data_IF_646793974732
#
_entry.id   IF_646793974732
#
_cell.length_a   1.000
_cell.length_b   1.000
_cell.length_c   1.000
_cell.angle_alpha   90.00
_cell.angle_beta   90.00
_cell.angle_gamma   90.00
#
_symmetry.space_group_name_H-M   'P 1'
#
loop_
_entity.id
_entity.type
_entity.pdbx_description
1 polymer ?
#
# COMPACT_ATOMS: atom_id res chain seq x y z
N UNK A 1 4.28 -16.74 23.92
CA UNK A 1 3.67 -17.42 25.20
C UNK A 1 5.38 -17.95 26.08
N UNK A 2 6.47 -17.47 25.16
CA UNK A 2 8.21 -18.00 25.63
C UNK A 2 9.46 -17.07 25.79
N UNK A 3 8.29 -16.15 25.98
CA UNK A 3 9.67 -15.21 26.35
C UNK A 3 9.57 -14.08 27.02
N UNK A 4 8.62 -14.23 27.88
CA UNK A 4 8.44 -13.08 29.55
C UNK A 4 8.85 -14.39 30.71
N UNK A 5 9.45 -14.83 30.37
CA UNK A 5 10.10 -16.11 31.60
C UNK A 5 11.44 -15.65 31.74
N UNK A 6 12.32 -14.86 30.89
CA UNK A 6 13.56 -15.40 31.35
C UNK A 6 14.44 -13.75 31.66
N UNK A 7 13.48 -12.91 31.80
CA UNK A 7 13.85 -11.32 32.67
C UNK A 7 13.62 -11.09 33.98
N UNK A 8 12.73 -12.00 34.54
CA UNK A 8 12.61 -11.53 36.14
C UNK A 8 13.62 -12.84 37.16
N UNK A 9 14.86 -13.57 36.65
CA UNK A 9 16.06 -14.21 37.11
C UNK A 9 17.56 -13.44 37.67
N UNK A 10 17.53 -12.04 36.68
CA UNK A 10 18.51 -11.22 36.86
C UNK A 10 18.35 -9.89 37.90
N UNK A 11 17.56 -10.15 38.35
CA UNK A 11 17.53 -9.05 39.73
C UNK A 11 17.79 -9.45 40.91
N UNK A 12 18.21 -10.75 41.67
CA UNK A 12 18.19 -10.84 43.05
C UNK A 12 19.25 -11.80 43.46
N UNK A 13 20.13 -11.59 42.49
CA UNK A 13 21.73 -11.81 42.97
C UNK A 13 22.80 -10.69 43.18
N UNK A 14 22.58 -9.74 44.03
CA UNK A 14 23.65 -8.83 44.58
C UNK A 14 23.14 -8.25 45.72
N UNK A 15 23.27 -8.68 46.90
CA UNK A 15 23.23 -8.73 47.93
C UNK A 15 23.84 -9.25 49.01
N UNK A 16 24.84 -10.07 49.30
CA UNK A 16 25.28 -10.76 50.31
C UNK A 16 26.52 -9.83 50.92
N UNK A 17 26.20 -9.20 51.68
CA UNK A 17 27.61 -9.03 52.57
C UNK A 17 28.54 -9.76 53.26
N UNK A 18 29.57 -9.59 53.23
CA UNK A 18 30.95 -10.49 53.67
C UNK A 18 30.35 -10.64 55.06
N UNK A 19 30.75 -11.79 56.02
CA UNK A 19 30.91 -11.88 57.23
C UNK A 19 32.38 -11.18 57.74
N UNK A 20 32.41 -9.94 58.57
CA UNK A 20 33.57 -10.35 59.00
C UNK A 20 33.61 -10.84 60.49
N UNK A 21 35.18 -11.34 60.26
CA UNK A 21 35.95 -12.13 61.64
C UNK A 21 35.96 -11.47 62.82
N UNK A 22 36.38 -11.45 64.08
CA UNK A 22 36.53 -10.36 65.38
C UNK A 22 37.89 -10.84 65.45
N UNK A 23 38.05 -9.72 65.32
CA UNK A 23 39.70 -8.96 65.60
C UNK A 23 39.83 -9.24 67.07
N UNK A 24 40.80 -10.05 67.38
CA UNK A 24 41.26 -10.12 68.66
C UNK A 24 42.28 -9.36 69.34
N UNK A 25 41.76 -8.63 69.92
CA UNK A 25 42.74 -7.77 70.66
C UNK A 25 43.79 -7.79 71.84
N UNK A 26 44.95 -8.43 71.20
CA UNK A 26 46.55 -8.66 72.09
C UNK A 26 46.41 -7.26 73.19
N UNK A 27 46.66 -7.87 74.41
CA UNK A 27 46.82 -6.88 75.50
C UNK A 27 48.24 -7.07 75.83
N UNK A 28 49.37 -6.01 75.54
CA UNK A 28 50.75 -6.61 75.88
C UNK A 28 50.44 -5.90 77.90
N UNK A 29 51.38 -6.85 78.08
CA UNK A 29 51.68 -6.76 79.54
C UNK A 29 52.55 -5.86 80.01
N UNK A 30 52.30 -5.60 81.64
CA UNK A 30 53.39 -4.77 82.21
C UNK A 30 55.13 -4.70 82.48
N UNK A 31 55.27 -3.59 83.21
CA UNK A 31 56.84 -4.14 83.56
C UNK A 31 57.29 -2.31 84.33
N UNK A 32 57.73 -2.44 85.17
CA UNK A 32 57.40 -1.80 86.74
C UNK A 32 57.83 -0.96 86.68
N UNK A 33 57.12 -0.46 88.42
CA UNK A 33 57.40 0.94 89.02
C UNK A 33 59.07 1.19 89.45
N UNK A 34 59.10 2.65 89.05
CA UNK A 34 59.99 3.29 90.00
C UNK A 34 59.86 4.18 90.66
N UNK A 35 59.65 3.88 92.22
CA UNK A 35 59.89 5.15 92.74
C UNK A 35 60.54 6.38 92.54
N UNK A 36 59.45 7.88 93.02
CA UNK A 36 60.35 8.93 93.20
C UNK A 36 59.38 9.57 93.96
N UNK A 37 59.48 10.20 95.35
CA UNK A 37 59.19 10.51 96.22
C UNK A 37 59.50 12.05 95.99
N UNK A 38 58.21 12.93 95.68
CA UNK A 38 58.26 14.47 95.80
C UNK A 38 56.94 14.91 96.06
N UNK A 39 57.22 15.25 97.59
CA UNK A 39 56.36 16.43 98.25
C UNK A 39 55.25 17.36 96.83
N UNK A 40 54.21 16.90 97.70
CA UNK A 40 52.81 17.38 97.28
C UNK A 40 52.11 17.94 98.67
N UNK A 41 52.46 19.36 98.40
CA UNK A 41 51.70 20.44 99.65
C UNK A 41 49.97 20.05 99.53
N UNK A 42 49.06 20.26 100.58
CA UNK A 42 47.79 20.12 100.40
C UNK A 42 46.95 20.61 99.30
N UNK A 43 45.92 20.15 98.76
CA UNK A 43 45.49 20.64 97.86
C UNK A 43 44.42 22.69 98.77
N UNK A 44 43.99 23.55 98.30
CA UNK A 44 43.73 24.74 98.72
C UNK A 44 42.25 24.25 99.54
N UNK A 45 41.72 24.73 100.63
CA UNK A 45 40.28 24.57 100.75
C UNK A 45 39.34 25.12 99.72
N UNK A 46 38.50 23.98 99.74
CA UNK A 46 37.69 24.30 98.24
C UNK A 46 36.45 25.84 98.80
N UNK A 47 36.90 27.03 97.99
CA UNK A 47 36.08 27.71 97.86
C UNK A 47 34.57 27.64 98.36
N UNK A 48 34.26 28.70 99.24
CA UNK A 48 32.77 28.32 99.44
C UNK A 48 32.49 29.34 98.16
N UNK A 49 31.54 28.45 97.23
CA UNK A 49 31.03 29.41 96.44
C UNK A 49 29.66 29.85 97.32
N UNK A 50 29.66 31.51 97.20
CA UNK A 50 28.62 32.25 98.02
C UNK A 50 27.16 31.74 97.51
N UNK A 51 26.25 31.90 98.06
CA UNK A 51 24.96 31.84 97.46
C UNK A 51 24.38 32.61 96.63
N UNK A 52 24.90 33.75 96.35
CA UNK A 52 24.59 34.75 95.49
C UNK A 52 25.54 34.31 93.58
N UNK A 53 26.79 33.66 93.67
CA UNK A 53 27.77 33.56 93.07
C UNK A 53 27.05 31.88 91.78
N UNK A 54 26.22 31.76 93.02
CA UNK A 54 25.61 30.09 92.56
C UNK A 54 23.89 30.33 91.83
N UNK A 55 23.09 31.07 92.34
CA UNK A 55 22.72 31.75 91.64
C UNK A 55 22.44 32.23 90.15
N UNK A 56 23.74 33.45 89.99
CA UNK A 56 23.95 33.84 88.51
C UNK A 56 24.67 33.17 88.08
N UNK A 57 25.08 31.70 88.57
CA UNK A 57 25.85 30.57 87.46
C UNK A 57 24.27 29.77 87.12
N UNK A 58 23.41 29.86 87.82
CA UNK A 58 22.10 29.43 87.64
C UNK A 58 21.39 30.35 86.19
N UNK A 59 21.34 31.29 86.67
CA UNK A 59 20.71 32.88 85.49
C UNK A 59 21.53 32.42 84.19
N UNK A 60 22.85 32.38 84.60
CA UNK A 60 24.00 32.25 82.95
C UNK A 60 23.79 31.10 82.24
N UNK A 61 23.60 29.94 83.11
CA UNK A 61 23.13 28.47 82.31
C UNK A 61 21.88 28.27 81.75
N UNK A 62 20.84 29.03 82.58
CA UNK A 62 19.53 29.25 82.31
C UNK A 62 19.35 30.00 81.00
N UNK A 63 20.25 30.99 80.72
CA UNK A 63 20.44 32.18 79.69
C UNK A 63 20.58 31.37 78.45
N UNK A 64 21.68 30.21 78.86
CA UNK A 64 23.24 29.49 77.70
C UNK A 64 21.54 28.63 77.52
N UNK A 65 20.91 27.78 78.13
CA UNK A 65 20.15 26.98 77.54
C UNK A 65 18.93 27.28 76.83
N UNK A 66 18.56 28.74 77.11
CA UNK A 66 17.55 29.32 76.06
C UNK A 66 17.89 29.44 74.72
N UNK A 67 19.38 29.99 74.74
CA UNK A 67 20.05 30.34 73.76
C UNK A 67 20.25 29.26 72.78
N UNK A 68 20.76 28.24 73.62
CA UNK A 68 20.84 27.05 72.34
C UNK A 68 19.30 26.36 72.24
N UNK A 69 18.25 26.10 72.82
CA UNK A 69 17.18 26.02 72.28
C UNK A 69 16.88 26.84 71.07
N UNK A 70 16.80 28.18 71.06
CA UNK A 70 16.42 29.27 69.72
C UNK A 70 17.55 28.86 68.88
N UNK A 71 18.69 28.52 68.77
CA UNK A 71 19.47 28.21 67.90
C UNK A 71 19.41 27.27 67.49
N UNK A 72 18.62 26.12 67.78
CA UNK A 72 18.98 24.65 67.38
C UNK A 72 17.63 25.08 66.86
N UNK A 73 16.21 25.22 67.49
CA UNK A 73 15.17 25.25 66.42
C UNK A 73 15.22 26.15 65.25
N UNK A 74 15.92 27.38 65.20
CA UNK A 74 16.35 27.60 64.10
C UNK A 74 17.02 27.12 63.06
N UNK A 75 17.92 26.41 63.68
CA UNK A 75 18.67 25.41 62.58
C UNK A 75 17.58 24.24 62.06
N UNK A 76 16.96 23.51 63.11
CA UNK A 76 16.17 22.53 62.63
C UNK A 76 15.09 23.20 61.42
N UNK A 77 14.36 24.60 61.99
CA UNK A 77 13.67 25.12 60.55
C UNK A 77 13.86 25.30 59.34
N UNK A 78 15.46 25.99 59.15
CA UNK A 78 16.00 26.00 58.15
C UNK A 78 16.10 24.65 57.66
N UNK A 79 16.99 23.97 57.92
CA UNK A 79 17.00 22.12 57.25
C UNK A 79 16.22 21.79 56.91
N UNK A 80 14.53 22.00 57.76
CA UNK A 80 13.66 21.63 56.99
C UNK A 80 13.19 22.40 56.19
N UNK A 81 13.55 23.39 55.70
CA UNK A 81 12.89 24.05 54.77
C UNK A 81 13.79 23.80 53.20
N UNK A 82 15.30 23.93 53.60
CA UNK A 82 16.38 23.16 53.10
C UNK A 82 15.53 22.15 51.94
N UNK A 83 15.40 21.11 52.72
CA UNK A 83 15.12 19.61 52.30
C UNK A 83 13.24 19.83 51.92
N UNK A 84 12.46 20.89 51.95
CA UNK A 84 11.21 21.22 51.57
C UNK A 84 11.34 21.29 49.67
N UNK A 85 12.66 22.59 49.44
CA UNK A 85 12.90 23.46 48.79
C UNK A 85 13.65 22.13 47.67
N UNK A 86 14.67 21.02 48.08
CA UNK A 86 15.01 20.51 47.21
C UNK A 86 14.19 19.44 46.93
N UNK A 87 13.18 18.90 48.21
CA UNK A 87 12.24 17.83 47.60
C UNK A 87 11.22 18.23 46.13
N UNK A 88 10.43 19.72 46.63
CA UNK A 88 9.84 20.04 45.38
C UNK A 88 10.70 20.48 44.41
N UNK A 89 12.00 20.75 44.29
CA UNK A 89 13.44 20.78 43.02
C UNK A 89 12.92 19.50 42.76
N UNK A 90 12.79 18.32 43.14
CA UNK A 90 13.36 17.24 42.44
C UNK A 90 11.90 16.89 41.88
N UNK A 91 10.63 16.54 42.27
CA UNK A 91 9.80 16.36 41.95
C UNK A 91 9.13 17.42 40.84
N UNK A 92 9.55 18.52 40.91
CA UNK A 92 9.19 19.04 39.82
C UNK A 92 10.27 18.87 38.73
N UNK A 93 11.64 18.10 38.82
CA UNK A 93 12.23 17.76 37.28
C UNK A 93 11.27 16.02 37.31
N UNK A 94 11.40 15.70 38.12
CA UNK A 94 10.69 14.22 37.55
C UNK A 94 9.43 14.43 36.79
N UNK A 95 8.48 15.36 37.25
CA UNK A 95 6.99 15.80 36.11
C UNK A 95 7.55 16.12 35.33
N UNK A 96 8.28 16.78 35.21
CA UNK A 96 9.20 17.55 33.34
C UNK A 96 9.57 16.42 33.14
N UNK A 97 10.48 15.49 33.02
CA UNK A 97 10.77 14.16 32.97
C UNK A 97 9.87 13.32 32.04
N UNK A 98 8.84 13.09 32.97
CA UNK A 98 7.54 12.26 32.78
C UNK A 98 6.88 12.67 31.51
N UNK A 99 6.30 14.17 31.52
CA UNK A 99 5.74 14.76 30.49
C UNK A 99 6.33 14.59 29.29
N UNK A 100 8.01 14.78 29.52
CA UNK A 100 8.40 14.57 28.21
C UNK A 100 9.03 13.09 27.51
N UNK A 101 8.84 12.18 28.52
CA UNK A 101 8.22 10.71 27.89
C UNK A 101 7.05 10.27 27.73
N UNK A 102 6.38 10.95 28.23
CA UNK A 102 5.09 10.82 27.40
C UNK A 102 4.59 10.91 26.16
N UNK A 103 5.21 12.32 26.27
CA UNK A 103 4.77 13.18 24.88
C UNK A 103 5.50 12.26 23.52
N UNK A 104 6.78 11.80 24.42
CA UNK A 104 7.89 10.99 23.28
C UNK A 104 6.71 9.71 22.80
N UNK A 105 6.42 8.44 23.85
CA UNK A 105 5.76 7.77 24.09
C UNK A 105 4.44 8.02 22.86
N UNK A 106 3.54 9.05 23.28
CA UNK A 106 2.34 9.34 22.20
C UNK A 106 3.16 9.84 20.95
N UNK A 107 3.88 10.51 20.60
CA UNK A 107 4.20 10.78 19.12
C UNK A 107 5.08 9.47 18.67
N UNK A 108 5.55 8.24 19.55
CA UNK A 108 6.22 6.74 19.02
C UNK A 108 4.79 6.14 18.34
N UNK A 109 3.77 6.43 19.33
CA UNK A 109 2.56 5.35 19.04
C UNK A 109 1.71 5.92 17.98
N UNK A 110 1.66 7.35 17.54
CA UNK A 110 1.13 8.02 16.72
C UNK A 110 1.77 7.25 15.51
N UNK A 111 2.99 7.03 15.36
CA UNK A 111 3.87 6.48 13.89
C UNK A 111 3.38 5.82 13.65
N UNK A 112 3.83 4.74 14.64
CA UNK A 112 3.30 3.19 14.70
C UNK A 112 1.81 2.78 14.48
N UNK A 113 0.89 3.64 14.45
CA UNK A 113 -0.29 3.32 14.18
C UNK A 113 -1.03 4.11 13.06
N UNK A 114 -0.12 5.13 12.46
CA UNK A 114 0.30 5.77 11.11
C UNK A 114 0.18 4.58 9.88
N UNK A 115 1.61 4.06 10.28
CA UNK A 115 2.64 2.79 9.71
C UNK A 115 1.37 1.81 9.64
N UNK A 116 0.78 1.14 10.45
CA UNK A 116 -0.37 -0.14 10.87
C UNK A 116 -1.57 0.33 9.78
N UNK A 117 -1.94 1.24 9.55
CA UNK A 117 -2.85 2.19 8.87
C UNK A 117 -2.04 1.97 7.06
N UNK A 118 -0.94 2.36 7.25
CA UNK A 118 -0.82 2.26 5.86
C UNK A 118 -0.22 0.37 5.39
N UNK A 119 0.14 -0.01 6.38
CA UNK A 119 0.37 -1.18 6.19
C UNK A 119 -0.77 -1.96 5.73
N UNK A 120 -1.88 -1.60 6.71
CA UNK A 120 -3.39 -2.22 6.11
C UNK A 120 -3.73 -1.79 4.92
N UNK A 121 -3.91 -1.08 4.14
CA UNK A 121 -4.41 -0.17 3.04
C UNK A 121 -3.17 -1.23 2.00
N UNK A 122 -2.04 -1.16 1.83
CA UNK A 122 -1.21 -1.77 1.16
C UNK A 122 -1.43 -3.66 1.24
N UNK A 123 -1.37 -4.01 2.30
CA UNK A 123 -2.66 -5.47 2.36
C UNK A 123 -3.16 -5.86 1.56
N UNK A 124 -4.40 -4.87 2.04
CA UNK A 124 -5.95 -4.83 1.58
C UNK A 124 -5.58 -4.78 -0.20
N UNK A 125 -4.83 -3.73 -0.46
CA UNK A 125 -4.51 -3.43 -2.09
C UNK A 125 -3.69 -4.96 -2.58
N UNK A 126 -2.74 -5.24 -1.99
CA UNK A 126 -2.18 -6.60 -2.63
C UNK A 126 -2.73 -7.87 -2.71
N UNK A 127 -3.92 -8.32 -1.41
CA UNK A 127 -4.92 -9.36 -1.55
C UNK A 127 -5.76 -9.36 -3.00
N UNK A 128 -6.61 -7.84 -2.64
CA UNK A 128 -7.20 -7.52 -4.26
C UNK A 128 -6.78 -8.05 -5.43
N UNK A 129 -5.27 -7.51 -5.33
CA UNK A 129 -4.57 -7.58 -6.64
C UNK A 129 -4.23 -9.18 -6.87
N UNK A 130 -3.96 -9.85 -6.05
CA UNK A 130 -3.85 -11.42 -5.84
C UNK A 130 -5.22 -12.06 -6.40
N UNK A 131 -6.21 -11.78 -5.56
CA UNK A 131 -7.31 -12.67 -6.16
C UNK A 131 -8.44 -12.15 -7.38
N UNK A 132 -7.93 -11.30 -8.37
CA UNK A 132 -8.06 -10.53 -9.23
C UNK A 132 -7.20 -11.07 -10.27
N UNK A 133 -6.04 -11.39 -9.63
CA UNK A 133 -4.87 -12.15 -10.72
C UNK A 133 -5.45 -13.71 -10.62
N UNK A 134 -6.15 -14.12 -9.36
CA UNK A 134 -6.52 -15.34 -9.55
C UNK A 134 -7.61 -15.80 -10.30
N UNK A 135 -8.93 -14.60 -10.61
CA UNK A 135 -10.00 -14.97 -11.22
C UNK A 135 -9.50 -14.80 -12.31
N UNK A 136 -9.03 -13.82 -12.86
CA UNK A 136 -8.12 -13.55 -14.36
C UNK A 136 -7.61 -14.80 -15.08
N UNK A 137 -6.59 -15.14 -13.92
CA UNK A 137 -6.01 -17.12 -14.72
C UNK A 137 -7.54 -18.45 -14.57
N UNK A 138 -8.18 -18.32 -13.91
CA UNK A 138 -9.29 -19.19 -14.05
C UNK A 138 -10.27 -18.82 -15.22
N UNK A 139 -10.88 -17.48 -15.57
CA UNK A 139 -11.53 -17.07 -16.30
C UNK A 139 -10.61 -17.46 -17.88
N UNK A 140 -8.97 -17.07 -17.64
CA UNK A 140 -8.39 -17.68 -18.91
C UNK A 140 -7.85 -19.06 -19.13
N UNK A 141 -8.07 -19.44 -18.50
CA UNK A 141 -8.09 -21.31 -18.62
C UNK A 141 -9.50 -21.68 -18.67
N UNK A 142 -10.65 -21.26 -18.75
CA UNK A 142 -12.15 -21.95 -18.76
C UNK A 142 -12.26 -21.12 -20.46
N UNK A 143 -11.80 -19.88 -20.76
CA UNK A 143 -11.88 -19.35 -22.32
C UNK A 143 -10.58 -20.26 -23.36
N UNK A 144 -9.71 -20.58 -22.75
CA UNK A 144 -9.08 -21.08 -24.04
C UNK A 144 -9.36 -22.65 -23.25
N UNK A 145 -10.07 -23.35 -22.49
CA UNK A 145 -10.38 -24.55 -22.97
C UNK A 145 -11.34 -25.08 -23.71
N UNK A 146 -12.62 -24.08 -23.56
CA UNK A 146 -13.37 -24.37 -24.48
C UNK A 146 -13.06 -24.55 -26.09
N UNK A 147 -12.68 -23.80 -26.88
CA UNK A 147 -11.98 -23.69 -28.37
C UNK A 147 -11.21 -24.97 -28.36
N UNK A 148 -10.45 -25.66 -27.48
CA UNK A 148 -9.32 -26.67 -27.36
C UNK A 148 -10.13 -28.11 -27.32
N UNK A 149 -11.22 -27.62 -26.38
CA UNK A 149 -12.18 -28.88 -26.51
C UNK A 149 -13.13 -29.18 -27.81
N UNK A 150 -13.22 -28.40 -28.76
CA UNK A 150 -13.88 -28.16 -30.07
C UNK A 150 -13.00 -28.63 -31.15
N UNK A 151 -12.00 -27.97 -30.54
CA UNK A 151 -10.88 -28.95 -31.87
C UNK A 151 -10.37 -30.19 -31.91
N UNK A 152 -10.40 -30.83 -30.75
CA UNK A 152 -10.07 -31.87 -30.30
C UNK A 152 -11.27 -32.85 -30.73
N UNK A 153 -12.38 -32.43 -30.18
CA UNK A 153 -13.46 -33.44 -29.89
C UNK A 153 -13.79 -33.58 -31.80
N UNK A 154 -13.74 -32.58 -32.75
CA UNK A 154 -13.87 -32.44 -34.15
C UNK A 154 -13.18 -33.22 -34.79
N UNK A 155 -12.02 -33.26 -34.28
CA UNK A 155 -10.35 -33.91 -35.02
C UNK A 155 -10.64 -35.16 -35.03
N UNK A 156 -11.45 -35.24 -33.84
CA UNK A 156 -11.33 -36.89 -33.47
C UNK A 156 -12.81 -37.21 -34.09
N UNK A 157 -13.94 -36.70 -34.35
CA UNK A 157 -14.66 -36.93 -35.27
C UNK A 157 -14.87 -37.76 -37.17
N UNK A 158 -13.09 -36.88 -37.15
CA UNK A 158 -12.71 -36.40 -38.36
C UNK A 158 -11.91 -37.80 -39.08
N UNK A 159 -11.17 -38.06 -37.86
CA UNK A 159 -10.24 -39.22 -37.93
C UNK A 159 -10.92 -40.52 -37.09
N UNK A 160 -11.89 -40.49 -36.91
CA UNK A 160 -12.62 -41.88 -36.43
C UNK A 160 -12.78 -43.36 -37.61
N UNK A 161 -12.11 -44.03 -37.53
CA UNK A 161 -12.41 -44.94 -38.66
C UNK A 161 -13.47 -45.82 -38.55
N UNK A 162 -13.81 -46.14 -39.71
CA UNK A 162 -14.93 -46.81 -39.65
C UNK A 162 -16.17 -45.81 -40.07
N UNK A 163 -15.72 -44.51 -40.08
CA UNK A 163 -17.25 -43.89 -40.16
C UNK A 163 -17.00 -42.98 -41.49
N UNK A 164 -17.92 -43.07 -42.22
CA UNK A 164 -17.91 -42.46 -43.64
C UNK A 164 -19.22 -41.27 -43.93
N UNK A 165 -18.04 -40.07 -43.10
CA UNK A 165 -18.85 -38.29 -43.23
C UNK A 165 -19.25 -38.43 -44.27
N UNK A 166 -20.41 -37.53 -44.37
CA UNK A 166 -20.59 -36.53 -46.07
C UNK A 166 -19.76 -35.81 -45.87
N UNK A 167 -19.36 -35.37 -47.17
CA UNK A 167 -18.68 -34.67 -47.34
C UNK A 167 -18.77 -32.96 -47.25
N UNK A 168 -20.19 -32.52 -47.19
CA UNK A 168 -20.53 -31.68 -46.37
C UNK A 168 -20.37 -31.17 -44.88
N UNK A 169 -20.57 -32.55 -43.99
CA UNK A 169 -20.01 -32.73 -42.58
C UNK A 169 -18.54 -32.62 -42.53
N UNK A 170 -17.93 -32.98 -43.51
CA UNK A 170 -16.43 -33.01 -43.52
C UNK A 170 -15.90 -31.19 -43.20
N UNK A 171 -16.57 -30.93 -43.95
CA UNK A 171 -16.24 -29.35 -44.48
C UNK A 171 -16.61 -28.29 -43.37
N UNK A 172 -17.78 -28.72 -43.17
CA UNK A 172 -18.14 -28.17 -41.99
C UNK A 172 -17.44 -28.49 -40.66
N UNK A 173 -16.94 -29.74 -40.19
CA UNK A 173 -16.27 -29.92 -38.90
C UNK A 173 -14.70 -29.02 -39.21
N UNK A 174 -14.44 -29.64 -40.52
CA UNK A 174 -12.74 -28.14 -40.86
C UNK A 174 -13.23 -26.81 -40.63
N UNK A 175 -14.24 -26.72 -41.16
CA UNK A 175 -14.48 -24.88 -40.69
C UNK A 175 -14.27 -24.51 -39.36
N UNK A 176 -15.25 -25.09 -38.16
CA UNK A 176 -14.87 -25.29 -37.20
C UNK A 176 -14.15 -25.43 -36.41
N UNK A 177 -13.22 -26.33 -37.10
CA UNK A 177 -11.80 -26.62 -36.37
C UNK A 177 -10.89 -25.33 -36.73
N UNK A 178 -10.92 -24.45 -37.90
CA UNK A 178 -10.43 -23.36 -38.18
C UNK A 178 -10.81 -22.02 -37.45
N UNK A 179 -12.04 -22.39 -37.38
CA UNK A 179 -12.58 -20.76 -36.42
C UNK A 179 -12.44 -21.03 -35.03
N UNK A 180 -11.94 -21.97 -34.15
CA UNK A 180 -11.54 -22.35 -32.86
C UNK A 180 -10.22 -22.39 -33.23
N UNK A 181 -9.26 -22.43 -33.69
CA UNK A 181 -8.08 -22.44 -33.74
C UNK A 181 -7.82 -20.83 -33.87
N UNK A 182 -8.48 -20.16 -34.78
CA UNK A 182 -7.99 -18.91 -34.91
C UNK A 182 -9.04 -18.01 -33.58
N UNK A 183 -10.18 -18.35 -33.20
CA UNK A 183 -10.13 -17.49 -31.74
C UNK A 183 -9.19 -18.01 -30.54
N UNK A 184 -8.60 -19.16 -30.30
CA UNK A 184 -7.61 -19.54 -29.68
C UNK A 184 -6.13 -18.84 -29.67
N UNK A 185 -6.34 -18.53 -31.17
CA UNK A 185 -4.78 -17.19 -31.37
C UNK A 185 -4.94 -15.65 -30.79
N UNK A 186 -6.33 -15.62 -31.38
CA UNK A 186 -6.67 -14.25 -30.98
C UNK A 186 -6.59 -14.14 -29.15
N UNK A 187 -6.72 -15.00 -28.64
CA UNK A 187 -6.83 -15.53 -26.87
C UNK A 187 -5.26 -15.47 -26.36
N UNK A 188 -4.53 -15.96 -27.31
CA UNK A 188 -3.10 -16.09 -26.77
C UNK A 188 -2.50 -14.28 -27.44
N UNK A 189 -2.55 -13.76 -28.17
CA UNK A 189 -2.30 -12.18 -28.46
C UNK A 189 -3.02 -11.59 -27.71
N UNK A 190 -3.92 -11.65 -27.38
CA UNK A 190 -4.46 -10.63 -26.49
C UNK A 190 -4.13 -10.71 -25.09
N UNK A 191 -3.82 -12.08 -24.61
CA UNK A 191 -3.08 -12.22 -22.89
C UNK A 191 -1.74 -11.62 -23.43
N UNK A 192 -0.88 -11.84 -24.35
CA UNK A 192 0.62 -11.83 -24.92
C UNK A 192 0.77 -10.18 -24.65
N UNK A 193 -0.45 -9.34 -24.83
CA UNK A 193 -0.60 -7.61 -25.36
C UNK A 193 -1.00 -7.24 -23.70
N UNK A 194 -2.07 -8.09 -23.09
CA UNK A 194 -1.72 -7.69 -21.52
C UNK A 194 -0.84 -7.21 -20.57
N UNK A 195 0.03 -9.07 -20.82
CA UNK A 195 1.05 -9.18 -20.31
C UNK A 195 2.23 -8.31 -20.39
N UNK A 196 2.32 -7.98 -21.42
CA UNK A 196 3.34 -6.64 -21.94
C UNK A 196 2.91 -5.34 -21.37
N UNK A 197 1.70 -4.92 -21.49
CA UNK A 197 1.52 -3.71 -20.89
C UNK A 197 1.20 -3.73 -19.62
N UNK A 198 1.18 -4.31 -18.95
CA UNK A 198 1.03 -5.15 -17.29
C UNK A 198 2.73 -4.60 -17.08
N UNK A 199 4.02 -5.25 -17.22
CA UNK A 199 5.03 -4.71 -17.30
C UNK A 199 5.16 -3.66 -17.40
N UNK A 200 6.45 -3.38 -16.55
CA UNK A 200 7.29 -1.44 -16.74
C UNK A 200 8.32 -1.65 -17.88
N UNK A 201 7.47 -2.58 -18.48
CA UNK A 201 7.67 -2.07 -20.43
C UNK A 201 7.60 -0.96 -20.78
N UNK A 202 8.93 0.05 -21.14
CA UNK A 202 8.50 1.37 -21.84
C UNK A 202 7.84 1.15 -23.46
N UNK A 203 7.02 1.68 -23.68
CA UNK A 203 6.63 1.63 -25.02
C UNK A 203 7.58 2.02 -25.62
N UNK A 204 7.09 1.65 -27.15
CA UNK A 204 8.11 2.12 -27.97
C UNK A 204 7.78 3.40 -28.24
N UNK A 205 9.04 3.91 -28.91
CA UNK A 205 8.96 5.49 -29.27
C UNK A 205 8.05 5.82 -30.47
N UNK A 206 6.99 6.94 -30.11
CA UNK A 206 5.86 7.62 -31.23
C UNK A 206 6.45 7.65 -32.27
N UNK A 207 5.82 7.31 -33.12
CA UNK A 207 6.18 7.13 -34.82
C UNK A 207 5.25 8.12 -35.42
N UNK A 208 5.51 8.82 -36.53
CA UNK A 208 4.92 9.51 -37.14
C UNK A 208 4.32 8.55 -38.14
N UNK A 209 2.76 9.26 -38.18
CA UNK A 209 1.91 8.38 -38.47
C UNK A 209 0.09 9.29 -39.50
N UNK A 210 -0.01 9.06 -40.38
CA UNK A 210 -1.20 9.55 -40.53
C UNK A 210 -2.59 8.64 -40.31
N UNK A 211 -3.51 9.70 -39.58
CA UNK A 211 -4.26 8.89 -38.75
C UNK A 211 -5.78 8.41 -39.65
N UNK A 212 -5.85 8.90 -40.89
CA UNK A 212 -6.76 8.34 -41.87
C UNK A 212 -6.03 6.90 -42.57
N UNK A 213 -4.50 6.82 -42.66
CA UNK A 213 -4.66 5.14 -42.55
C UNK A 213 -4.59 4.23 -41.70
N UNK A 214 -4.19 4.77 -40.54
CA UNK A 214 -4.26 3.39 -39.50
C UNK A 214 -6.19 3.31 -39.23
N UNK A 215 -6.83 4.47 -39.56
CA UNK A 215 -8.31 4.15 -39.49
C UNK A 215 -9.03 3.52 -41.20
N UNK A 216 -8.21 3.59 -42.29
CA UNK A 216 -9.00 2.86 -43.26
C UNK A 216 -8.63 1.69 -43.14
N UNK A 217 -7.15 1.42 -42.78
CA UNK A 217 -6.57 -0.05 -42.19
C UNK A 217 -7.71 -0.79 -41.65
N UNK A 218 -8.36 -0.23 -40.27
CA UNK A 218 -9.41 -0.96 -39.50
C UNK A 218 -10.31 -1.18 -40.28
N UNK A 219 -10.91 -0.44 -41.15
CA UNK A 219 -12.51 -0.08 -41.83
C UNK A 219 -11.96 -1.74 -42.86
N UNK A 220 -11.52 -1.66 -43.77
CA UNK A 220 -10.52 -2.67 -44.61
C UNK A 220 -10.70 -3.90 -44.14
N UNK A 221 -10.18 -4.62 -42.63
CA UNK A 221 -10.10 -5.52 -41.80
C UNK A 221 -11.14 -5.82 -41.33
N UNK A 222 -12.23 -4.86 -41.35
CA UNK A 222 -13.34 -5.22 -40.29
C UNK A 222 -14.85 -5.06 -41.61
N UNK A 223 -14.39 -4.89 -42.14
CA UNK A 223 -16.04 -4.83 -43.40
C UNK A 223 -16.11 -6.28 -43.73
N UNK A 224 -15.31 -6.93 -44.17
CA UNK A 224 -15.78 -8.88 -44.03
C UNK A 224 -16.02 -10.05 -43.54
N UNK A 225 -16.12 -9.03 -42.32
CA UNK A 225 -16.59 -9.55 -41.00
C UNK A 225 -17.84 -9.60 -40.36
N UNK A 226 -18.38 -8.28 -40.96
CA UNK A 226 -19.79 -7.61 -40.60
C UNK A 226 -20.87 -7.97 -41.15
N UNK A 227 -21.95 -8.68 -40.41
CA UNK A 227 -23.38 -9.68 -40.77
C UNK A 227 -23.85 -8.49 -42.25
N UNK A 228 -24.49 -9.33 -43.41
CA UNK A 228 -24.95 -8.71 -44.54
C UNK A 228 -26.35 -7.53 -43.79
N UNK A 229 -26.29 -6.53 -44.55
CA UNK A 229 -26.88 -5.54 -44.69
C UNK A 229 -26.42 -4.72 -42.67
N UNK A 230 -25.32 -4.76 -42.85
CA UNK A 230 -25.20 -3.54 -41.96
C UNK A 230 -23.59 -2.89 -42.30
N UNK A 231 -23.80 -1.56 -43.07
CA UNK A 231 -22.87 -0.48 -43.59
C UNK A 231 -21.90 -0.46 -42.55
N UNK A 232 -20.56 0.05 -42.70
CA UNK A 232 -19.59 0.45 -42.35
C UNK A 232 -19.00 1.22 -43.04
N UNK A 233 -19.13 2.61 -42.32
CA UNK A 233 -18.38 3.61 -42.95
C UNK A 233 -17.65 4.62 -42.18
N UNK A 234 -16.57 5.35 -42.49
CA UNK A 234 -15.71 6.03 -41.87
C UNK A 234 -15.80 7.46 -41.88
N UNK A 235 -15.55 8.60 -40.93
CA UNK A 235 -15.35 9.82 -41.25
C UNK A 235 -14.48 10.54 -40.57
N UNK A 236 -13.37 11.00 -41.43
CA UNK A 236 -11.60 11.44 -40.53
C UNK A 236 -12.05 13.06 -40.93
N UNK A 237 -12.12 14.21 -40.12
CA UNK A 237 -12.29 15.23 -40.15
C UNK A 237 -10.76 15.98 -39.80
N UNK A 238 -9.73 15.11 -39.55
CA UNK A 238 -8.14 15.92 -39.66
C UNK A 238 -8.09 15.69 -41.08
N UNK A 239 -7.07 16.93 -41.66
CA UNK A 239 -6.51 17.14 -43.03
C UNK A 239 -5.99 15.22 -43.61
N UNK A 240 -6.14 14.82 -44.57
CA UNK A 240 -5.27 13.71 -45.11
C UNK A 240 -4.30 13.81 -45.13
N UNK A 241 -3.55 14.93 -45.01
CA UNK A 241 -1.64 14.79 -45.16
C UNK A 241 -1.28 15.44 -43.80
N UNK A 242 -2.43 15.49 -43.00
CA UNK A 242 -1.57 15.79 -41.56
C UNK A 242 -1.37 14.72 -41.12
N UNK A 243 0.16 14.79 -40.41
CA UNK A 243 0.52 13.51 -39.37
C UNK A 243 0.87 14.01 -38.15
N UNK A 244 0.57 12.43 -37.14
CA UNK A 244 0.59 13.03 -35.85
C UNK A 244 2.16 11.98 -35.59
N UNK A 245 2.71 12.46 -34.61
CA UNK A 245 3.15 11.62 -33.30
C UNK A 245 2.23 10.60 -32.43
N UNK A 246 1.95 9.08 -33.15
CA UNK A 246 1.42 8.03 -32.68
C UNK A 246 1.93 7.22 -31.87
N UNK A 247 1.49 5.94 -32.00
CA UNK A 247 1.59 4.35 -31.67
C UNK A 247 0.72 3.83 -32.80
N UNK A 248 1.27 4.04 -34.11
CA UNK A 248 0.25 3.16 -35.17
C UNK A 248 -0.36 1.81 -34.82
N UNK A 249 0.16 1.26 -34.64
CA UNK A 249 -0.33 -0.36 -34.38
C UNK A 249 -0.84 -0.62 -32.80
N UNK A 250 -0.89 0.35 -31.94
CA UNK A 250 -1.41 0.28 -30.57
C UNK A 250 -2.93 0.80 -30.98
N UNK A 251 -2.96 2.21 -31.48
CA UNK A 251 -4.02 2.72 -31.51
C UNK A 251 -4.79 1.67 -32.94
N UNK A 252 -4.39 1.08 -33.70
CA UNK A 252 -4.87 0.10 -34.78
C UNK A 252 -5.23 -1.12 -33.88
N UNK A 253 -4.57 -1.68 -32.89
CA UNK A 253 -5.31 -2.54 -32.23
C UNK A 253 -6.86 -2.45 -31.43
N UNK A 254 -6.38 -1.24 -31.08
CA UNK A 254 -7.50 -0.09 -30.12
C UNK A 254 -8.76 -0.24 -30.81
N UNK A 255 -8.43 0.24 -32.13
CA UNK A 255 -9.66 0.45 -33.38
C UNK A 255 -10.43 -0.53 -33.52
N UNK A 256 -9.50 -1.94 -33.91
CA UNK A 256 -9.99 -3.09 -34.24
C UNK A 256 -10.81 -4.02 -33.01
N UNK A 257 -10.51 -3.16 -31.96
CA UNK A 257 -11.42 -4.29 -30.56
C UNK A 257 -12.37 -3.49 -30.68
N UNK A 258 -12.91 -2.06 -30.65
CA UNK A 258 -13.72 -1.30 -30.82
C UNK A 258 -14.67 -1.94 -31.85
N UNK A 259 -14.27 -1.83 -33.29
CA UNK A 259 -14.67 -2.23 -33.93
C UNK A 259 -15.27 -4.03 -34.59
N UNK A 260 -14.72 -5.06 -33.60
CA UNK A 260 -15.07 -6.04 -33.88
C UNK A 260 -16.09 -6.36 -32.55
N UNK A 261 -16.02 -5.36 -31.64
CA UNK A 261 -17.80 -5.37 -30.84
C UNK A 261 -18.57 -4.84 -31.28
N UNK A 262 -18.43 -4.16 -32.12
CA UNK A 262 -19.51 -3.14 -33.06
C UNK A 262 -19.96 -4.29 -33.94
N UNK A 263 -19.32 -4.73 -34.42
CA UNK A 263 -19.51 -6.09 -36.00
C UNK A 263 -20.30 -7.30 -34.76
N UNK A 264 -19.82 -7.16 -34.19
CA UNK A 264 -20.85 -8.94 -33.39
C UNK A 264 -22.16 -8.36 -32.71
N UNK A 265 -22.09 -7.20 -32.27
CA UNK A 265 -23.37 -6.54 -31.54
C UNK A 265 -24.45 -6.26 -32.37
N UNK A 266 -24.13 -5.73 -33.96
CA UNK A 266 -24.65 -5.32 -34.64
C UNK A 266 -25.15 -5.99 -35.63
N UNK A 267 -26.45 -6.74 -35.86
CA UNK A 267 -26.84 -7.66 -37.09
C UNK A 267 -27.53 -7.13 -38.04
N UNK A 268 -28.35 -6.02 -37.90
CA UNK A 268 -28.35 -5.14 -38.78
C UNK A 268 -28.68 -3.21 -38.78
N UNK A 269 -28.00 -2.35 -39.68
CA UNK A 269 -27.79 -1.21 -39.66
C UNK A 269 -26.49 -0.73 -39.56
N UNK A 270 -25.98 0.20 -39.13
CA UNK A 270 -24.62 0.63 -39.05
C UNK A 270 -23.56 0.49 -38.61
N UNK A 271 -22.31 0.69 -38.61
CA UNK A 271 -21.55 0.76 -37.73
C UNK A 271 -20.62 2.31 -38.18
N UNK A 272 -20.13 3.14 -37.78
CA UNK A 272 -19.22 4.68 -37.87
C UNK A 272 -18.24 4.67 -37.33
N UNK A 273 -16.86 4.70 -37.93
CA UNK A 273 -15.59 5.80 -37.04
C UNK A 273 -15.40 6.65 -37.39
N UNK A 274 -15.56 7.76 -36.79
CA UNK A 274 -15.10 8.72 -36.66
C UNK A 274 -13.90 9.79 -36.00
N UNK A 275 -13.07 10.35 -36.64
CA UNK A 275 -11.73 10.43 -36.08
C UNK A 275 -11.47 12.08 -36.10
N UNK A 276 -11.46 12.61 -35.28
CA UNK A 276 -11.45 14.43 -35.12
C UNK A 276 -10.82 14.64 -33.72
N UNK A 277 -10.09 16.09 -34.74
CA UNK A 277 -9.42 16.55 -33.08
C UNK A 277 -9.86 17.94 -32.28
N UNK A 278 -9.90 17.68 -31.16
CA UNK A 278 -10.44 18.72 -30.63
C UNK A 278 -9.56 19.00 -29.51
N UNK A 279 -9.41 20.32 -29.91
CA UNK A 279 -7.80 21.24 -29.50
C UNK A 279 -6.49 20.31 -29.60
N UNK A 280 -5.86 19.95 -28.32
CA UNK A 280 -4.63 19.00 -28.15
C UNK A 280 -4.77 17.80 -28.10
N UNK A 281 -6.10 17.04 -28.08
CA UNK A 281 -6.77 15.60 -28.21
C UNK A 281 -7.08 15.26 -29.47
N UNK A 282 -7.11 14.10 -30.02
CA UNK A 282 -7.63 13.69 -31.30
C UNK A 282 -8.59 12.46 -30.56
N UNK A 283 -10.00 12.50 -30.91
CA UNK A 283 -11.05 12.35 -30.65
C UNK A 283 -11.21 11.02 -31.45
N UNK A 284 -11.52 9.89 -30.86
CA UNK A 284 -11.82 8.72 -32.29
C UNK A 284 -13.37 8.22 -31.40
N UNK A 285 -14.19 8.04 -31.97
CA UNK A 285 -15.13 7.50 -31.95
C UNK A 285 -15.85 6.03 -32.66
N UNK A 286 -16.34 5.13 -32.21
CA UNK A 286 -17.17 4.24 -32.75
C UNK A 286 -18.67 4.05 -32.12
N UNK A 287 -19.45 4.02 -33.62
CA UNK A 287 -20.98 4.33 -32.86
C UNK A 287 -21.32 3.25 -33.81
N UNK A 288 -22.19 2.16 -32.98
CA UNK A 288 -23.07 1.23 -33.57
C UNK A 288 -24.28 1.69 -33.54
N UNK A 289 -25.31 0.86 -34.29
CA UNK A 289 -26.83 0.53 -33.94
C UNK A 289 -27.20 -1.04 -33.61
N UNK A 290 -26.35 -1.27 -32.88
CA UNK A 290 -26.60 -2.57 -32.59
C UNK A 290 -27.56 -2.51 -30.95
N UNK A 291 -27.77 -3.64 -30.07
CA UNK A 291 -28.49 -3.72 -28.78
C UNK A 291 -28.38 -2.43 -27.95
N UNK A 292 -27.04 -1.98 -27.94
CA UNK A 292 -26.70 -0.92 -26.71
C UNK A 292 -26.40 -1.65 -25.55
N UNK A 293 -25.96 -1.11 -24.41
CA UNK A 293 -25.10 -1.36 -22.87
C UNK A 293 -26.56 -1.13 -22.65
N UNK A 294 -26.76 -1.84 -20.98
CA UNK A 294 -27.66 -1.41 -19.98
C UNK A 294 -26.95 -0.32 -19.40
N UNK A 295 -27.62 0.79 -18.55
CA UNK A 295 -27.10 1.30 -17.64
C UNK A 295 -26.75 0.73 -16.38
N UNK A 296 -26.72 0.12 -15.97
CA UNK A 296 -26.01 -0.60 -15.03
C UNK A 296 -25.19 -1.51 -14.98
N UNK A 297 -24.29 -1.62 -16.13
CA UNK A 297 -23.65 -2.17 -16.83
C UNK A 297 -22.12 -1.28 -17.52
N UNK A 298 -22.41 -0.15 -17.57
CA UNK A 298 -21.96 1.01 -18.51
C UNK A 298 -20.37 0.73 -17.70
N UNK A 299 -19.61 0.18 -16.80
CA UNK A 299 -18.86 0.54 -16.21
C UNK A 299 -17.95 -1.03 -16.45
N UNK A 300 -18.69 -1.98 -16.01
CA UNK A 300 -18.71 -3.51 -16.08
C UNK A 300 -18.01 -4.43 -17.39
N UNK A 301 -18.70 -3.45 -18.60
CA UNK A 301 -18.04 -3.90 -20.26
C UNK A 301 -16.63 -4.24 -20.13
N UNK A 302 -15.73 -2.96 -19.41
CA UNK A 302 -14.72 -2.60 -19.78
C UNK A 302 -13.51 -3.26 -18.53
N UNK A 303 -14.15 -4.58 -17.84
CA UNK A 303 -13.71 -5.57 -16.63
C UNK A 303 -13.33 -6.84 -17.82
N UNK A 304 -12.36 -7.43 -17.48
CA UNK A 304 -11.89 -8.44 -18.56
C UNK A 304 -12.83 -9.69 -17.71
N UNK A 305 -12.78 -10.17 -19.16
CA UNK A 305 -13.52 -11.43 -19.06
C UNK A 305 -15.57 -10.74 -18.92
N UNK A 306 -16.03 -10.05 -18.59
CA UNK A 306 -16.89 -9.55 -18.61
C UNK A 306 -17.76 -9.64 -19.95
N UNK A 307 -19.06 -10.14 -20.18
CA UNK A 307 -19.54 -10.37 -21.26
C UNK A 307 -21.01 -10.00 -20.56
N UNK A 308 -21.63 -9.36 -21.13
CA UNK A 308 -23.23 -8.99 -20.91
C UNK A 308 -24.44 -10.31 -21.00
N UNK A 309 -24.01 -11.08 -22.44
CA UNK A 309 -24.33 -12.65 -22.04
C UNK A 309 -23.15 -13.57 -22.35
N UNK A 310 -23.62 -14.86 -21.84
CA UNK A 310 -22.45 -16.08 -21.45
C UNK A 310 -22.63 -16.43 -22.78
N UNK A 311 -23.36 -16.70 -23.63
CA UNK A 311 -23.30 -16.97 -25.06
C UNK A 311 -22.80 -16.55 -25.91
N UNK A 312 -22.60 -14.92 -25.99
CA UNK A 312 -21.51 -14.09 -27.04
C UNK A 312 -20.17 -14.76 -27.11
N UNK A 313 -20.09 -15.21 -28.51
CA UNK A 313 -18.43 -15.42 -28.88
C UNK A 313 -17.76 -14.24 -28.50
N UNK A 314 -16.47 -15.00 -28.04
CA UNK A 314 -14.95 -14.08 -27.66
C UNK A 314 -14.81 -14.04 -26.22
N UNK A 315 -13.38 -13.58 -25.73
CA UNK A 315 -13.30 -14.29 -24.48
C UNK A 315 -13.25 -13.06 -23.37
N UNK A 316 -14.24 -12.07 -23.78
CA UNK A 316 -14.42 -10.51 -23.06
C UNK A 316 -13.48 -9.94 -22.76
N UNK A 317 -12.20 -9.88 -23.70
CA UNK A 317 -10.84 -9.59 -23.39
C UNK A 317 -11.46 -8.01 -24.34
N UNK A 318 -11.68 -7.52 -25.43
CA UNK A 318 -11.51 -6.47 -26.38
C UNK A 318 -11.62 -5.14 -25.51
N UNK A 319 -12.64 -4.75 -25.08
CA UNK A 319 -13.00 -3.73 -24.29
C UNK A 319 -11.79 -3.28 -23.35
N UNK A 320 -11.74 -4.17 -22.71
CA UNK A 320 -10.66 -3.76 -21.85
C UNK A 320 -9.33 -3.72 -21.95
N UNK A 321 -8.63 -4.28 -23.24
CA UNK A 321 -7.68 -4.34 -23.88
C UNK A 321 -7.68 -2.67 -24.18
N UNK A 322 -9.02 -2.29 -25.19
CA UNK A 322 -8.89 -0.94 -25.96
C UNK A 322 -8.71 0.25 -24.73
N UNK A 323 -9.42 -0.21 -23.79
CA UNK A 323 -8.65 1.03 -22.29
C UNK A 323 -8.17 0.82 -22.04
N UNK A 324 -7.49 -0.18 -21.44
CA UNK A 324 -5.69 -0.43 -21.02
C UNK A 324 -4.87 0.59 -21.94
N UNK A 325 -5.02 0.14 -23.50
CA UNK A 325 -4.27 0.87 -24.70
C UNK A 325 -4.25 2.44 -24.39
N UNK A 326 -5.45 2.72 -24.33
CA UNK A 326 -5.83 4.36 -24.42
C UNK A 326 -5.38 4.91 -22.89
N UNK A 327 -5.50 4.14 -21.85
CA UNK A 327 -4.71 4.51 -20.60
C UNK A 327 -3.24 4.81 -21.24
N UNK A 328 -2.67 3.90 -21.05
CA UNK A 328 -0.95 3.67 -21.86
C UNK A 328 -0.44 4.96 -22.40
N UNK A 329 -1.17 4.88 -23.34
CA UNK A 329 -0.93 5.98 -24.68
C UNK A 329 -1.85 7.45 -23.66
N UNK A 330 -2.07 7.74 -22.48
CA UNK A 330 -2.04 8.89 -21.82
C UNK A 330 -3.85 9.51 -22.48
N UNK A 331 -4.55 8.54 -22.81
CA UNK A 331 -5.84 8.92 -23.18
C UNK A 331 -7.06 8.39 -22.15
N UNK A 332 -8.26 8.78 -22.42
CA UNK A 332 -9.20 7.44 -21.76
C UNK A 332 -9.87 7.05 -23.11
N UNK A 333 -10.86 5.89 -22.49
CA UNK A 333 -11.94 5.46 -23.32
C UNK A 333 -13.08 5.53 -22.74
N UNK A 334 -14.39 5.76 -22.87
CA UNK A 334 -15.59 5.54 -22.67
C UNK A 334 -16.56 5.72 -23.03
N UNK A 335 -17.69 4.99 -22.70
CA UNK A 335 -18.95 4.72 -23.52
C UNK A 335 -19.97 6.37 -23.06
N UNK A 336 -20.30 6.35 -24.12
CA UNK A 336 -21.49 7.67 -24.27
C UNK A 336 -22.81 7.30 -24.04
N UNK A 337 -23.31 7.38 -22.50
CA UNK A 337 -24.65 7.18 -22.17
C UNK A 337 -25.89 7.92 -22.62
N UNK A 338 -25.34 8.68 -23.43
CA UNK A 338 -26.53 9.85 -23.80
C UNK A 338 -26.94 9.00 -25.31
N UNK A 339 -26.07 8.15 -25.91
CA UNK A 339 -26.96 7.57 -27.28
C UNK A 339 -27.15 6.73 -27.20
N UNK A 340 -28.43 6.71 -27.15
CA UNK A 340 -29.89 5.56 -27.30
C UNK A 340 -29.98 4.57 -28.06
N UNK A 341 -29.19 4.70 -29.47
CA UNK A 341 -29.60 3.72 -30.60
C UNK A 341 -29.01 2.43 -30.63
N UNK A 342 -27.69 1.90 -29.94
CA UNK A 342 -26.61 1.48 -29.96
C UNK A 342 -25.59 1.56 -28.67
N UNK A 343 -24.47 1.75 -29.50
CA UNK A 343 -23.38 2.06 -28.35
C UNK A 343 -22.46 2.48 -29.07
N UNK A 344 -22.12 3.93 -28.19
CA UNK A 344 -20.91 4.69 -28.85
C UNK A 344 -19.91 4.98 -27.56
N UNK A 345 -18.52 4.38 -28.63
CA UNK A 345 -17.34 4.49 -27.50
C UNK A 345 -16.85 5.91 -27.88
N UNK A 346 -16.11 6.67 -27.24
CA UNK A 346 -15.31 7.63 -27.10
C UNK A 346 -14.00 7.23 -26.82
N UNK A 347 -13.23 7.54 -27.37
CA UNK A 347 -11.38 7.06 -27.35
C UNK A 347 -10.77 8.53 -27.25
N UNK A 348 -10.33 9.23 -26.30
CA UNK A 348 -9.31 10.66 -26.59
C UNK A 348 -8.05 10.52 -26.16
N UNK A 349 -7.18 10.50 -27.23
CA UNK A 349 -6.21 10.85 -27.21
C UNK A 349 -5.16 11.76 -26.90
N UNK A 350 -3.84 11.86 -26.85
CA UNK A 350 -2.93 12.91 -27.03
C UNK A 350 -3.11 13.18 -28.69
N UNK A 351 -2.84 14.51 -28.71
CA UNK A 351 -2.99 15.07 -30.03
C UNK A 351 -1.74 15.59 -30.12
N UNK A 352 -0.65 14.76 -30.89
CA UNK A 352 0.82 16.04 -30.56
C UNK A 352 0.91 16.16 -32.78
N UNK A 353 0.80 17.17 -32.70
CA UNK A 353 1.15 17.61 -34.41
C UNK A 353 2.65 17.35 -34.52
N UNK A 354 3.32 17.10 -35.58
CA UNK A 354 4.76 17.84 -36.15
C UNK A 354 4.79 19.03 -36.24
N UNK A 355 5.51 20.00 -35.05
CA UNK A 355 6.08 21.20 -35.33
C UNK A 355 6.28 21.52 -36.35
#
# INVERSE_FOLDING_TARGET
MSFIVMALSACNAEHRAPHAQPNTYHVPHKTPATDTASNILPPPPPEQITHEQMEEMRRQNHQLQQRSRFTSGGVAMILGVIGFLVFLSASNRWRHTLKVKNQQLERERNVVVAQNKQLSIERDRAEAASKAKTAFLQSMTHEIRTPLNAISGFSQILTMPGMDLPEKDRQDYSARIQENTRLLTNILDDLILIAHMEGDTELPPAEECMPLIVMAGAIDAITPRVAKGVTVDSQCNIPAEETVMCHPHLVGIAIAKLLDNAAKFTKQGSILLTLDREGDKMHLAVTDTGCGVPADKTELIFERFYKLDSFSQGAGLGLSIARMIAEHLGGTLTLDTTYTKGAKFDMMLPYISKA
#
